data_IF_370355936517
#
_entry.id   IF_370355936517
#
_cell.length_a   1.000
_cell.length_b   1.000
_cell.length_c   1.000
_cell.angle_alpha   90.00
_cell.angle_beta   90.00
_cell.angle_gamma   90.00
#
_symmetry.space_group_name_H-M   'P 1'
#
loop_
_entity.id
_entity.type
_entity.pdbx_description
1 polymer ?
#
# COMPACT_ATOMS: atom_id res chain seq x y z
N UNK A 1 2.01 -10.76 7.49
CA UNK A 1 1.52 -9.08 7.90
C UNK A 1 1.14 -8.56 6.11
N UNK A 2 0.09 -8.32 5.95
CA UNK A 2 -0.25 -7.51 4.47
C UNK A 2 0.63 -6.72 3.92
N UNK A 3 1.01 -6.37 2.56
CA UNK A 3 1.85 -5.40 2.10
C UNK A 3 1.22 -4.02 2.98
N UNK A 4 -0.17 -3.34 2.86
CA UNK A 4 -0.48 -2.46 3.27
C UNK A 4 0.24 -1.88 4.92
N UNK A 5 0.04 -3.25 5.73
CA UNK A 5 0.01 -3.18 7.26
C UNK A 5 2.39 -3.09 7.39
N UNK A 6 2.48 -3.56 6.83
CA UNK A 6 3.98 -3.35 6.57
C UNK A 6 4.07 -1.99 6.19
N UNK A 7 3.60 -1.61 5.07
CA UNK A 7 4.21 -0.37 4.65
C UNK A 7 3.49 0.88 5.70
N UNK A 8 2.18 0.90 6.23
CA UNK A 8 1.84 1.78 7.17
C UNK A 8 2.79 1.74 8.12
N UNK A 9 2.89 0.55 8.92
CA UNK A 9 4.00 0.28 9.99
C UNK A 9 5.18 0.99 9.94
N UNK A 10 5.93 0.73 8.87
CA UNK A 10 7.50 1.55 8.26
C UNK A 10 7.29 3.08 7.95
N UNK A 11 5.90 3.62 7.13
CA UNK A 11 5.76 5.11 7.58
C UNK A 11 5.52 5.40 8.39
N UNK A 12 4.55 5.09 9.42
CA UNK A 12 4.82 5.81 11.22
C UNK A 12 6.00 6.12 11.12
N UNK A 13 6.52 4.56 11.80
CA UNK A 13 7.81 4.43 12.21
C UNK A 13 8.90 5.85 11.88
N UNK A 14 8.97 5.94 10.29
CA UNK A 14 9.92 7.11 9.86
C UNK A 14 9.48 8.34 9.81
N UNK A 15 8.08 8.17 9.69
CA UNK A 15 7.63 9.66 9.86
C UNK A 15 7.18 10.13 11.82
N UNK A 16 7.36 9.27 12.49
CA UNK A 16 7.65 9.82 14.08
C UNK A 16 9.49 10.12 13.94
N UNK A 17 10.29 9.39 13.51
CA UNK A 17 11.86 9.90 13.53
C UNK A 17 11.95 11.50 13.05
N UNK A 18 11.50 11.55 11.81
CA UNK A 18 11.53 12.58 11.26
C UNK A 18 10.83 14.29 12.02
N UNK A 19 9.80 13.68 12.78
CA UNK A 19 8.79 14.93 13.34
C UNK A 19 9.85 15.08 14.81
N UNK A 20 10.71 13.92 15.11
CA UNK A 20 11.64 14.13 16.29
C UNK A 20 13.21 14.88 15.72
N UNK A 21 13.00 15.59 14.89
CA UNK A 21 14.31 15.50 13.88
C UNK A 21 15.28 14.62 13.42
N UNK A 22 15.02 13.49 13.87
CA UNK A 22 15.96 12.43 13.31
C UNK A 22 15.92 12.19 11.81
N UNK A 23 17.14 11.49 11.39
CA UNK A 23 17.19 10.86 9.83
C UNK A 23 16.12 9.49 9.90
N UNK A 24 15.57 9.10 8.92
CA UNK A 24 15.27 7.63 8.68
C UNK A 24 16.28 6.95 9.19
N UNK A 25 15.51 5.62 10.26
CA UNK A 25 16.83 4.59 10.49
C UNK A 25 17.05 3.37 9.53
N UNK A 26 15.99 3.31 8.51
CA UNK A 26 15.70 2.59 7.58
C UNK A 26 15.50 3.14 6.42
N UNK A 27 15.91 2.58 4.86
CA UNK A 27 15.59 3.61 3.87
C UNK A 27 16.76 4.13 3.02
N UNK A 28 16.66 4.15 1.95
CA UNK A 28 17.60 4.93 0.87
C UNK A 28 16.67 6.40 0.70
N UNK A 29 17.30 7.31 1.37
CA UNK A 29 17.28 8.80 0.73
C UNK A 29 18.12 9.70 0.25
N UNK A 30 17.83 10.96 0.19
CA UNK A 30 18.46 12.27 -0.54
C UNK A 30 18.82 13.09 0.83
N UNK A 31 20.20 13.34 1.85
CA UNK A 31 20.18 14.38 2.73
C UNK A 31 20.12 15.33 2.80
N UNK A 32 19.96 15.58 1.03
CA UNK A 32 20.19 17.89 1.08
C UNK A 32 18.34 18.18 1.27
N UNK A 33 17.92 16.76 0.34
CA UNK A 33 16.59 17.13 0.44
C UNK A 33 15.87 17.00 1.96
N UNK A 34 16.54 15.96 2.41
CA UNK A 34 15.74 15.79 4.06
C UNK A 34 16.46 17.40 4.78
N UNK A 35 17.92 17.69 4.65
CA UNK A 35 18.24 19.17 5.54
C UNK A 35 17.29 20.38 5.20
N UNK A 36 17.25 20.15 3.71
CA UNK A 36 16.45 21.86 3.04
C UNK A 36 14.85 21.42 3.68
N UNK A 37 14.12 20.50 3.91
CA UNK A 37 12.74 19.51 4.21
C UNK A 37 13.09 20.26 5.67
N UNK A 38 13.59 20.11 6.73
CA UNK A 38 14.16 20.52 8.22
C UNK A 38 14.19 21.95 8.25
N UNK A 39 14.77 22.67 7.14
CA UNK A 39 14.07 23.95 7.52
C UNK A 39 12.66 24.58 7.24
N UNK A 40 12.05 23.79 6.79
CA UNK A 40 10.71 24.54 6.17
C UNK A 40 9.66 24.26 7.12
N UNK A 41 9.65 23.23 8.30
CA UNK A 41 9.06 23.01 9.73
C UNK A 41 8.94 21.00 9.33
N UNK A 42 7.62 20.80 10.10
CA UNK A 42 7.46 19.89 10.37
C UNK A 42 6.82 18.51 9.20
N UNK A 43 7.47 17.45 9.10
CA UNK A 43 6.65 16.79 7.79
C UNK A 43 5.19 16.45 8.02
N UNK A 44 4.61 16.24 6.77
CA UNK A 44 3.16 15.61 6.72
C UNK A 44 3.68 14.32 5.89
N UNK A 45 2.68 13.42 6.70
CA UNK A 45 2.65 12.00 5.30
C UNK A 45 2.09 12.41 3.84
N UNK A 46 3.04 11.72 3.30
CA UNK A 46 3.07 12.01 1.37
C UNK A 46 1.80 10.75 1.27
N UNK A 47 2.41 10.45 0.11
CA UNK A 47 2.03 8.92 -0.71
C UNK A 47 2.88 7.79 -0.54
N UNK A 48 2.34 6.87 -0.74
CA UNK A 48 3.21 5.64 -0.35
C UNK A 48 3.02 4.88 -2.46
N UNK A 49 4.19 4.54 -2.76
CA UNK A 49 4.02 3.60 -3.81
C UNK A 49 5.03 2.75 -3.99
N UNK A 50 4.31 1.76 -4.82
CA UNK A 50 4.56 0.04 -5.22
C UNK A 50 5.46 -0.15 -6.31
N UNK A 51 6.65 -0.49 -6.15
CA UNK A 51 7.35 -0.98 -7.24
C UNK A 51 7.38 -2.79 -6.58
N UNK A 52 7.71 -3.48 -7.88
CA UNK A 52 8.06 -5.31 -7.32
C UNK A 52 8.99 -4.94 -6.62
N UNK A 53 9.88 -4.18 -6.06
CA UNK A 53 11.25 -4.10 -5.25
C UNK A 53 11.55 -3.31 -4.31
N UNK A 54 10.68 -2.62 -3.94
CA UNK A 54 10.60 -1.15 -3.50
C UNK A 54 8.85 -0.51 -3.53
N UNK A 55 9.19 0.28 -2.04
CA UNK A 55 8.38 0.65 -1.41
C UNK A 55 8.76 2.42 -1.08
N UNK A 56 7.93 3.28 -2.11
CA UNK A 56 8.66 4.54 -1.77
C UNK A 56 7.52 5.02 -0.81
N UNK A 57 8.12 5.84 0.40
CA UNK A 57 7.02 6.43 0.92
C UNK A 57 7.57 7.85 1.57
N UNK A 58 6.75 8.87 1.02
CA UNK A 58 7.08 10.62 0.58
C UNK A 58 6.83 11.33 1.93
N UNK A 59 7.63 12.08 2.31
CA UNK A 59 6.90 12.63 3.69
C UNK A 59 7.09 14.05 3.14
N UNK A 60 6.26 15.08 3.13
CA UNK A 60 6.33 16.39 2.63
C UNK A 60 6.40 17.51 3.84
N UNK A 61 7.07 18.67 3.32
CA UNK A 61 7.40 19.83 4.22
C UNK A 61 6.93 20.80 3.35
N UNK A 62 5.59 21.18 3.82
CA UNK A 62 4.98 22.42 3.40
C UNK A 62 5.79 24.03 3.62
N UNK A 63 5.53 24.91 2.96
CA UNK A 63 6.45 25.63 3.04
C UNK A 63 5.25 26.84 2.69
N UNK A 64 4.73 27.75 3.38
CA UNK A 64 4.10 28.77 2.70
C UNK A 64 4.41 29.85 2.33
N UNK A 65 5.50 29.92 2.15
CA UNK A 65 6.49 31.23 1.04
C UNK A 65 7.06 30.78 -0.20
N UNK A 66 7.75 28.93 0.05
CA UNK A 66 8.25 28.68 -1.39
C UNK A 66 6.97 27.16 -1.49
N UNK A 67 7.92 26.37 -2.81
CA UNK A 67 7.70 25.08 -3.08
C UNK A 67 7.84 24.08 -1.51
N UNK A 68 7.17 23.38 -1.46
CA UNK A 68 7.05 22.17 -0.82
C UNK A 68 8.20 21.24 -0.99
N UNK A 69 8.44 20.54 0.04
CA UNK A 69 9.88 19.60 -0.22
C UNK A 69 9.36 18.41 0.05
N UNK A 70 9.67 17.49 -1.10
CA UNK A 70 8.94 16.06 -0.96
C UNK A 70 10.41 14.96 -0.74
N UNK A 71 10.17 14.82 0.11
CA UNK A 71 11.68 13.54 1.06
C UNK A 71 10.84 11.89 0.60
N UNK A 72 11.44 11.47 -0.29
CA UNK A 72 11.28 9.73 -0.29
C UNK A 72 12.36 8.84 0.11
N UNK A 73 11.51 8.01 0.56
CA UNK A 73 12.45 7.34 1.58
C UNK A 73 11.94 5.67 0.94
N UNK A 74 13.00 5.21 -0.03
CA UNK A 74 12.62 3.70 -0.36
C UNK A 74 12.99 2.85 -0.09
N UNK A 75 11.95 1.82 0.26
CA UNK A 75 12.39 0.33 1.54
C UNK A 75 12.45 -0.40 0.41
N UNK A 76 13.16 -1.75 0.98
CA UNK A 76 13.68 -2.94 0.02
C UNK A 76 12.21 -3.46 0.93
N UNK A 77 11.46 -4.17 0.19
CA UNK A 77 10.43 -4.59 0.56
C UNK A 77 10.89 -6.25 1.33
N UNK A 78 10.12 -7.21 2.32
CA UNK A 78 11.31 -8.62 2.63
C UNK A 78 10.74 -9.72 1.60
N UNK A 79 9.77 -8.92 0.96
CA UNK A 79 9.36 -10.26 -0.46
C UNK A 79 8.90 -9.41 -1.70
N UNK A 80 8.77 -10.21 -2.86
CA UNK A 80 7.99 -9.44 -4.06
C UNK A 80 6.76 -8.80 -3.92
N UNK A 81 6.61 -7.61 -4.07
CA UNK A 81 5.12 -6.87 -4.44
C UNK A 81 4.47 -7.23 -5.73
N UNK A 82 3.21 -7.96 -5.82
CA UNK A 82 2.73 -8.03 -7.16
C UNK A 82 1.31 -6.92 -7.32
N UNK A 83 0.84 -6.99 -7.88
CA UNK A 83 -0.41 -6.28 -8.38
C UNK A 83 -1.30 -7.32 -9.22
N UNK A 84 -2.32 -7.72 -8.14
CA UNK A 84 -3.53 -8.03 -8.53
C UNK A 84 -4.65 -7.63 -9.12
N UNK A 85 -4.39 -7.78 -10.56
CA UNK A 85 -5.84 -7.18 -11.22
C UNK A 85 -6.90 -7.32 -10.86
N UNK A 86 -7.97 -6.82 -11.38
CA UNK A 86 -9.52 -7.22 -11.45
C UNK A 86 -9.60 -7.85 -12.27
N UNK A 87 -10.38 -9.26 -11.86
CA UNK A 87 -10.41 -10.18 -13.16
C UNK A 87 -11.74 -9.34 -14.13
N UNK A 88 -11.49 -9.52 -15.45
CA UNK A 88 -12.25 -8.92 -16.25
C UNK A 88 -13.84 -9.50 -15.89
N UNK A 89 -14.37 -10.79 -15.69
CA UNK A 89 -15.85 -10.98 -15.11
C UNK A 89 -15.98 -10.87 -13.79
N UNK A 90 -15.24 -9.88 -12.95
CA UNK A 90 -15.74 -9.11 -12.08
C UNK A 90 -16.61 -7.35 -12.65
N UNK A 91 -15.28 -6.97 -13.71
CA UNK A 91 -15.86 -5.80 -14.13
C UNK A 91 -16.65 -5.12 -15.12
N UNK A 92 -16.91 -6.42 -15.26
CA UNK A 92 -18.11 -6.52 -16.00
C UNK A 92 -19.82 -6.25 -15.14
N UNK A 93 -20.01 -6.74 -13.89
CA UNK A 93 -20.67 -6.53 -13.07
C UNK A 93 -21.00 -5.57 -12.18
N UNK A 94 -19.70 -4.55 -12.41
CA UNK A 94 -19.74 -3.17 -11.84
C UNK A 94 -19.97 -2.52 -12.50
N UNK A 95 -20.71 -1.65 -11.96
CA UNK A 95 -21.76 -0.52 -12.68
C UNK A 95 -21.32 1.21 -12.31
N UNK A 96 -20.49 1.16 -11.16
CA UNK A 96 -19.84 3.04 -11.01
C UNK A 96 -18.89 2.46 -9.99
N UNK A 97 -17.96 3.04 -10.71
CA UNK A 97 -16.21 3.21 -10.00
C UNK A 97 -15.27 2.95 -10.67
N UNK A 98 -13.98 3.59 -10.33
CA UNK A 98 -12.75 2.91 -11.20
C UNK A 98 -12.39 1.71 -9.92
N UNK A 99 -12.84 0.50 -10.59
CA UNK A 99 -12.17 -0.46 -9.30
C UNK A 99 -10.19 -0.83 -9.83
N UNK A 100 -9.52 -0.24 -9.36
CA UNK A 100 -8.13 -0.85 -9.63
C UNK A 100 -7.65 -2.07 -9.36
N UNK A 101 -6.91 -2.61 -9.36
CA UNK A 101 -6.59 -4.08 -8.39
C UNK A 101 -5.75 -3.33 -7.44
N UNK A 102 -5.27 -4.29 -6.59
CA UNK A 102 -4.59 -4.20 -5.49
C UNK A 102 -2.97 -4.90 -5.14
N UNK A 103 -2.23 -4.14 -4.59
CA UNK A 103 -0.87 -4.41 -4.45
C UNK A 103 -1.01 -5.41 -3.16
N UNK A 104 0.00 -6.79 -3.75
CA UNK A 104 -0.17 -7.36 -2.42
C UNK A 104 1.71 -7.82 -2.41
N UNK A 105 2.01 -8.41 -1.10
CA UNK A 105 3.33 -9.44 -1.33
C UNK A 105 3.13 -10.38 -1.56
N UNK A 106 3.68 -11.50 -2.31
CA UNK A 106 3.71 -12.49 -3.48
C UNK A 106 3.04 -13.78 -2.63
N UNK A 107 4.02 -13.94 -1.10
CA UNK A 107 3.18 -15.02 -0.80
C UNK A 107 1.83 -14.91 -0.14
N UNK A 108 1.12 -13.75 0.19
CA UNK A 108 -0.40 -13.36 0.22
C UNK A 108 -0.89 -13.20 -0.57
N UNK A 109 -0.42 -12.95 -2.14
CA UNK A 109 -1.36 -12.73 -3.61
C UNK A 109 -1.28 -14.17 -3.83
N UNK A 110 -0.52 -15.23 -3.68
CA UNK A 110 -0.80 -16.54 -3.85
C UNK A 110 -1.45 -17.28 -2.79
N UNK A 111 -1.92 -16.89 -1.77
CA UNK A 111 -2.77 -17.04 -0.96
C UNK A 111 -4.43 -16.79 -1.22
N UNK A 112 -4.55 -15.82 -1.86
CA UNK A 112 -5.71 -15.24 -2.04
C UNK A 112 -6.03 -16.01 -3.68
N UNK A 113 -4.95 -16.50 -4.17
CA UNK A 113 -5.30 -17.26 -5.67
C UNK A 113 -5.83 -18.59 -5.26
N UNK A 114 -4.89 -19.13 -4.25
CA UNK A 114 -4.93 -20.59 -3.57
C UNK A 114 -6.52 -20.80 -3.24
N UNK A 115 -6.82 -19.88 -2.63
CA UNK A 115 -8.16 -19.93 -1.99
C UNK A 115 -8.97 -19.55 -3.07
N UNK A 116 -8.99 -18.72 -4.09
CA UNK A 116 -10.06 -18.85 -4.82
C UNK A 116 -10.06 -19.94 -5.56
N UNK A 117 -8.85 -20.71 -6.28
CA UNK A 117 -8.98 -22.12 -7.14
C UNK A 117 -9.49 -23.41 -6.24
N UNK A 118 -9.20 -22.61 -5.28
CA UNK A 118 -9.98 -24.21 -4.18
C UNK A 118 -11.43 -23.72 -4.39
N UNK A 119 -12.10 -22.28 -4.48
CA UNK A 119 -13.73 -22.37 -4.19
C UNK A 119 -14.26 -22.72 -5.82
N UNK A 120 -13.73 -23.12 -6.68
CA UNK A 120 -14.05 -23.19 -8.06
C UNK A 120 -14.79 -24.65 -8.20
N UNK A 121 -13.94 -25.50 -7.88
CA UNK A 121 -13.95 -26.70 -7.51
C UNK A 121 -15.60 -27.19 -7.35
N UNK A 122 -16.17 -28.48 -7.67
CA UNK A 122 -17.70 -28.54 -8.05
C UNK A 122 -18.35 -28.90 -6.71
N UNK A 123 -17.39 -29.46 -5.96
CA UNK A 123 -18.00 -29.45 -4.31
C UNK A 123 -17.89 -28.93 -3.52
N UNK A 124 -16.71 -27.51 -3.48
CA UNK A 124 -16.63 -26.30 -2.67
C UNK A 124 -17.43 -24.82 -3.02
N UNK A 125 -18.13 -25.38 -4.56
CA UNK A 125 -18.51 -24.26 -5.16
C UNK A 125 -20.47 -24.63 -5.13
N UNK A 126 -20.65 -25.98 -4.63
CA UNK A 126 -22.17 -25.75 -4.85
C UNK A 126 -22.18 -25.45 -3.43
N UNK A 127 -21.70 -24.63 -2.42
CA UNK A 127 -22.03 -23.81 -1.79
C UNK A 127 -23.20 -22.79 -1.49
N UNK A 128 -22.77 -22.17 -3.16
CA UNK A 128 -23.11 -20.75 -3.59
C UNK A 128 -24.20 -20.73 -4.22
N UNK A 129 -24.12 -22.20 -4.39
CA UNK A 129 -25.73 -22.02 -5.60
C UNK A 129 -27.20 -22.38 -4.56
N UNK A 130 -27.36 -22.25 -3.35
CA UNK A 130 -28.53 -22.54 -2.30
C UNK A 130 -29.49 -21.09 -2.08
N UNK A 131 -30.59 -20.90 -1.47
CA UNK A 131 -30.37 -19.87 -1.26
C UNK A 131 -29.68 -18.80 0.38
N UNK A 132 -29.43 -18.01 -0.89
CA UNK A 132 -28.27 -16.62 -0.07
C UNK A 132 -29.47 -16.07 0.79
N UNK A 133 -29.15 -16.35 2.33
CA UNK A 133 -29.75 -15.42 3.34
C UNK A 133 -28.82 -13.96 3.27
N UNK A 134 -29.83 -12.65 2.89
CA UNK A 134 -29.23 -11.38 2.73
C UNK A 134 -28.73 -11.35 3.92
N UNK A 135 -27.18 -10.90 3.15
CA UNK A 135 -26.19 -10.33 4.70
C UNK A 135 -27.36 -8.93 5.31
N UNK A 136 -27.10 -9.13 6.55
CA UNK A 136 -27.50 -8.36 7.16
C UNK A 136 -26.30 -6.97 6.71
N UNK A 137 -27.17 -5.90 6.92
CA UNK A 137 -26.06 -4.61 6.91
C UNK A 137 -25.69 -4.31 8.31
N UNK A 138 -24.91 -4.47 8.95
CA UNK A 138 -24.18 -3.41 10.15
C UNK A 138 -23.69 -2.16 9.80
#
# INVERSE_FOLDING_TARGET
MTLNAYAAAKRLAIFDELQAGHEPSEGLFDHAILEEGRVKGHPQMGTTTYEPNCISLEFIYPDPSTSATVLSVKLTPPERIVFLPVPEWVVESIWQGEISGSFHFESDAQKLYEALGSEITAENNKKWFGPQMAKRRE
#
